data_IF_185444238288
#
_entry.id   IF_185444238288
#
_cell.length_a   1.000
_cell.length_b   1.000
_cell.length_c   1.000
_cell.angle_alpha   90.00
_cell.angle_beta   90.00
_cell.angle_gamma   90.00
#
_symmetry.space_group_name_H-M   'P 1'
#
loop_
_entity.id
_entity.type
_entity.pdbx_description
1 polymer ?
#
# COMPACT_ATOMS: atom_id res chain seq x y z
N UNK A 1 63.16 23.48 10.98
CA UNK A 1 62.21 21.74 11.60
C UNK A 1 61.39 21.85 12.74
N UNK A 2 59.99 22.09 12.13
CA UNK A 2 59.16 22.06 13.27
C UNK A 2 58.82 20.55 13.61
N UNK A 3 59.10 20.49 14.81
CA UNK A 3 58.40 18.93 15.73
C UNK A 3 56.88 19.05 15.62
N UNK A 4 56.20 18.91 15.02
CA UNK A 4 54.62 18.47 15.22
C UNK A 4 54.63 17.45 16.37
N UNK A 5 53.81 17.43 17.37
CA UNK A 5 54.06 16.55 18.62
C UNK A 5 52.59 15.40 18.34
N UNK A 6 52.74 14.47 18.63
CA UNK A 6 52.16 13.53 18.06
C UNK A 6 50.65 13.35 19.11
N UNK A 7 50.67 14.23 19.87
CA UNK A 7 49.26 14.34 20.11
C UNK A 7 48.13 14.79 19.70
N UNK A 8 48.68 15.69 18.37
CA UNK A 8 47.67 16.38 17.46
C UNK A 8 47.44 14.87 16.27
N UNK A 9 47.84 13.96 16.08
CA UNK A 9 47.47 12.90 15.17
C UNK A 9 46.51 11.89 15.58
N UNK A 10 46.55 11.83 16.91
CA UNK A 10 45.28 10.71 17.75
C UNK A 10 44.15 11.66 17.57
N UNK A 11 43.83 12.59 18.24
CA UNK A 11 42.71 13.13 17.98
C UNK A 11 41.87 13.16 16.73
N UNK A 12 42.75 13.56 15.70
CA UNK A 12 42.40 13.42 14.38
C UNK A 12 42.13 11.94 14.12
N UNK A 13 42.79 11.18 14.16
CA UNK A 13 42.17 10.09 13.53
C UNK A 13 41.14 9.23 14.48
N UNK A 14 41.43 9.53 15.90
CA UNK A 14 40.32 9.00 16.29
C UNK A 14 38.86 9.36 15.98
N UNK A 15 38.46 10.68 16.09
CA UNK A 15 37.57 11.32 14.79
C UNK A 15 36.87 10.76 13.87
N UNK A 16 37.98 10.89 13.23
CA UNK A 16 37.86 10.09 11.63
C UNK A 16 37.16 9.34 11.63
N UNK A 17 37.22 7.45 12.60
CA UNK A 17 37.06 6.63 12.75
C UNK A 17 35.00 6.57 13.23
N UNK A 18 35.03 7.94 14.31
CA UNK A 18 34.05 7.21 14.93
C UNK A 18 33.06 8.29 13.72
N UNK A 19 33.49 8.88 12.98
CA UNK A 19 32.35 9.46 11.74
C UNK A 19 31.98 8.16 10.52
N UNK A 20 33.48 7.64 10.37
CA UNK A 20 33.23 6.13 9.62
C UNK A 20 32.49 4.93 9.62
N UNK A 21 32.53 5.18 10.93
CA UNK A 21 31.65 4.32 11.74
C UNK A 21 30.07 4.63 12.05
N UNK A 22 29.90 5.99 12.48
CA UNK A 22 28.68 6.48 11.95
C UNK A 22 27.88 6.17 10.76
N UNK A 23 28.84 7.41 9.86
CA UNK A 23 28.41 6.56 8.23
C UNK A 23 27.90 5.38 7.87
N UNK A 24 29.08 4.34 8.07
CA UNK A 24 28.41 2.93 7.86
C UNK A 24 27.26 2.51 8.17
N UNK A 25 26.98 2.35 9.75
CA UNK A 25 25.97 2.06 10.37
C UNK A 25 24.42 2.77 9.85
N UNK A 26 24.37 4.14 9.74
CA UNK A 26 23.34 5.09 9.01
C UNK A 26 23.03 4.45 7.27
N UNK A 27 24.58 4.03 6.96
CA UNK A 27 24.17 3.41 5.20
C UNK A 27 23.56 2.22 5.43
N UNK A 28 23.88 1.18 6.31
CA UNK A 28 23.12 -0.06 6.48
C UNK A 28 21.59 0.00 6.74
N UNK A 29 21.58 1.20 7.84
CA UNK A 29 20.38 1.43 8.01
C UNK A 29 19.37 1.33 7.26
N UNK A 30 20.29 2.49 6.46
CA UNK A 30 19.27 3.00 5.12
C UNK A 30 18.83 2.21 3.87
N UNK A 31 20.48 1.19 3.52
CA UNK A 31 19.90 0.05 2.80
C UNK A 31 18.81 -0.99 3.66
N UNK A 32 19.07 -1.34 4.92
CA UNK A 32 17.67 -2.15 5.04
C UNK A 32 16.03 -1.81 5.17
N UNK A 33 16.01 -0.30 5.63
CA UNK A 33 14.80 0.49 5.71
C UNK A 33 14.54 0.64 3.68
N UNK A 34 15.24 0.68 3.01
CA UNK A 34 14.93 0.81 1.50
C UNK A 34 14.42 -0.83 1.23
N UNK A 35 15.27 -2.11 1.66
CA UNK A 35 14.49 -3.50 1.46
C UNK A 35 13.10 -3.73 1.86
N UNK A 36 12.98 -3.17 2.88
CA UNK A 36 11.57 -3.17 3.64
C UNK A 36 10.83 -2.61 2.88
N UNK A 37 11.09 -1.35 2.84
CA UNK A 37 10.19 -0.53 1.35
C UNK A 37 9.76 -1.25 0.50
N UNK A 38 10.38 -1.90 -0.61
CA UNK A 38 10.33 -2.47 -1.56
C UNK A 38 9.84 -4.25 -1.11
N UNK A 39 9.65 -4.32 -0.40
CA UNK A 39 8.79 -5.25 0.40
C UNK A 39 7.74 -4.94 0.26
N UNK A 40 7.28 -4.07 1.08
CA UNK A 40 6.30 -3.34 1.06
C UNK A 40 5.36 -3.21 0.09
N UNK A 41 6.01 -2.80 -0.75
CA UNK A 41 5.67 -2.27 -2.06
C UNK A 41 5.03 -3.52 -3.12
N UNK A 42 5.99 -4.50 -2.93
CA UNK A 42 5.43 -5.75 -3.68
C UNK A 42 4.13 -6.26 -2.59
N UNK A 43 4.46 -6.69 -1.30
CA UNK A 43 3.22 -6.89 -1.01
C UNK A 43 1.75 -5.92 -1.26
N UNK A 44 2.27 -4.72 -1.27
CA UNK A 44 0.77 -3.46 -1.67
C UNK A 44 0.30 -4.19 -2.72
N UNK A 45 1.48 -4.96 -4.06
CA UNK A 45 0.88 -5.01 -5.37
C UNK A 45 -0.31 -6.06 -5.20
N UNK A 46 0.42 -7.18 -4.46
CA UNK A 46 0.31 -8.48 -4.00
C UNK A 46 -1.35 -8.56 -3.67
N UNK A 47 -1.45 -7.60 -2.48
CA UNK A 47 -3.34 -7.48 -2.10
C UNK A 47 -4.23 -7.11 -3.14
N UNK A 48 -3.45 -6.49 -4.27
CA UNK A 48 -4.50 -5.21 -5.29
C UNK A 48 -4.96 -6.75 -6.26
N UNK A 49 -3.56 -7.44 -6.36
CA UNK A 49 -4.19 -8.57 -7.62
C UNK A 49 -5.03 -9.64 -7.27
N UNK A 50 -4.63 -10.44 -5.53
CA UNK A 50 -5.78 -11.14 -5.11
C UNK A 50 -7.06 -10.25 -5.18
N UNK A 51 -7.27 -9.08 -4.86
CA UNK A 51 -8.75 -8.31 -4.34
C UNK A 51 -9.41 -8.15 -5.85
N UNK A 52 -8.33 -7.93 -7.28
CA UNK A 52 -8.88 -8.38 -8.72
C UNK A 52 -9.71 -9.76 -9.05
N UNK A 53 -8.86 -10.61 -8.51
CA UNK A 53 -9.06 -12.03 -9.11
C UNK A 53 -10.18 -12.73 -7.93
N UNK A 54 -10.38 -12.11 -6.65
CA UNK A 54 -11.48 -12.00 -5.76
C UNK A 54 -12.69 -11.55 -6.28
N UNK A 55 -13.14 -10.11 -6.68
CA UNK A 55 -13.91 -9.79 -7.52
C UNK A 55 -14.38 -10.46 -8.86
N UNK A 56 -13.22 -11.00 -9.89
CA UNK A 56 -13.18 -11.81 -10.69
C UNK A 56 -14.17 -13.41 -10.70
N UNK A 57 -13.87 -13.63 -9.35
CA UNK A 57 -14.33 -15.07 -8.96
C UNK A 57 -15.66 -15.05 -8.34
N UNK A 58 -15.80 -13.70 -7.75
CA UNK A 58 -17.33 -13.67 -7.16
C UNK A 58 -18.29 -12.94 -8.12
N UNK A 59 -17.39 -12.54 -9.09
CA UNK A 59 -18.50 -12.41 -10.12
C UNK A 59 -18.88 -13.31 -11.09
N UNK A 60 -17.71 -14.45 -11.35
CA UNK A 60 -18.21 -15.59 -12.06
C UNK A 60 -19.38 -16.38 -11.18
N UNK A 61 -19.08 -16.68 -9.58
CA UNK A 61 -19.89 -17.16 -8.97
C UNK A 61 -21.73 -16.52 -8.93
N UNK A 62 -21.75 -15.56 -8.74
CA UNK A 62 -22.66 -14.68 -8.73
C UNK A 62 -22.87 -13.11 -9.90
N UNK A 63 -23.10 -13.88 -11.24
CA UNK A 63 -23.19 -12.89 -12.56
C UNK A 63 -23.63 -11.43 -12.54
N UNK A 64 -24.94 -11.54 -11.07
CA UNK A 64 -25.98 -10.06 -11.15
C UNK A 64 -25.36 -9.77 -9.48
N UNK A 65 -24.46 -9.90 -8.94
CA UNK A 65 -24.02 -9.27 -8.00
C UNK A 65 -23.30 -8.13 -8.46
N UNK A 66 -23.46 -6.89 -7.96
CA UNK A 66 -22.58 -5.85 -7.97
C UNK A 66 -21.87 -5.82 -6.75
N UNK A 67 -20.23 -5.91 -6.48
CA UNK A 67 -19.69 -6.12 -5.61
C UNK A 67 -19.09 -4.55 -5.67
N UNK A 68 -19.30 -3.73 -4.82
CA UNK A 68 -18.89 -2.75 -4.42
C UNK A 68 -17.83 -2.30 -4.19
N UNK A 69 -16.69 -2.13 -4.74
CA UNK A 69 -15.26 -1.51 -4.15
C UNK A 69 -15.40 0.39 -4.11
N UNK A 70 -15.10 0.54 -2.77
CA UNK A 70 -15.62 1.86 -2.86
C UNK A 70 -13.77 2.95 -3.54
N UNK A 71 -14.60 3.41 -4.48
CA UNK A 71 -14.30 4.71 -5.45
C UNK A 71 -12.67 5.45 -4.60
N UNK A 72 -12.65 5.27 -3.40
CA UNK A 72 -11.84 6.45 -2.72
C UNK A 72 -10.79 4.96 -2.51
N UNK A 73 -11.11 3.77 -2.53
CA UNK A 73 -10.37 2.98 -2.40
C UNK A 73 -8.87 2.66 -3.35
N UNK A 74 -10.11 2.88 -4.61
CA UNK A 74 -9.29 2.94 -6.03
C UNK A 74 -8.43 4.37 -6.48
N UNK A 75 -8.99 4.87 -5.18
CA UNK A 75 -7.79 6.22 -5.20
C UNK A 75 -6.24 6.04 -4.79
N UNK A 76 -6.31 5.00 -4.05
CA UNK A 76 -4.99 4.45 -3.00
C UNK A 76 -3.94 3.40 -4.67
N UNK A 77 -5.12 3.40 -5.80
CA UNK A 77 -4.21 2.14 -6.95
C UNK A 77 -2.64 2.77 -6.61
N UNK A 78 -1.76 2.26 -6.51
CA UNK A 78 -0.39 2.33 -6.99
C UNK A 78 -0.09 2.69 -8.70
N UNK A 79 0.98 3.53 -9.08
CA UNK A 79 1.07 3.10 -10.58
C UNK A 79 1.87 2.07 -10.44
N UNK A 80 1.43 2.04 -11.69
CA UNK A 80 1.60 -0.03 -12.38
C UNK A 80 3.17 0.23 -12.11
N UNK A 81 3.82 -1.34 -12.21
CA UNK A 81 5.16 -1.58 -11.37
C UNK A 81 5.71 -1.48 -12.84
N UNK A 82 7.35 -1.93 -12.85
CA UNK A 82 8.33 -1.58 -14.00
C UNK A 82 7.40 -2.37 -15.09
N UNK A 83 6.74 -3.72 -15.13
CA UNK A 83 6.50 -4.68 -16.39
C UNK A 83 4.99 -4.50 -16.98
N UNK A 84 4.42 -3.27 -15.95
CA UNK A 84 2.50 -2.86 -16.02
C UNK A 84 1.89 -4.03 -15.52
N UNK A 85 0.44 -3.75 -15.22
CA UNK A 85 -0.72 -4.22 -14.58
C UNK A 85 -0.90 -5.85 -15.81
N UNK A 86 -1.19 -6.64 -15.05
CA UNK A 86 -1.57 -7.89 -15.84
C UNK A 86 -2.91 -7.06 -17.25
N UNK A 87 -2.76 -7.82 -18.17
CA UNK A 87 -3.90 -7.21 -19.40
C UNK A 87 -5.37 -7.43 -18.65
N UNK A 88 -5.13 -8.48 -17.75
CA UNK A 88 -7.29 -8.71 -17.41
C UNK A 88 -7.40 -7.93 -16.27
N UNK A 89 -6.02 -7.55 -15.51
CA UNK A 89 -6.39 -6.53 -13.91
C UNK A 89 -7.92 -5.53 -14.25
N UNK A 90 -8.64 -5.69 -13.90
CA UNK A 90 -9.92 -4.98 -14.03
C UNK A 90 -10.08 -3.92 -13.44
N UNK A 91 -9.22 -3.54 -12.06
CA UNK A 91 -9.47 -2.63 -11.19
C UNK A 91 -8.73 -1.59 -11.76
N UNK A 92 -7.25 -1.62 -12.99
CA UNK A 92 -6.85 -0.46 -13.37
C UNK A 92 -7.83 0.30 -14.27
N UNK A 93 -8.24 -0.72 -15.11
CA UNK A 93 -9.32 -0.05 -15.97
C UNK A 93 -10.83 0.25 -15.57
N UNK A 94 -11.27 0.51 -14.07
CA UNK A 94 -11.82 1.06 -13.39
C UNK A 94 -11.41 2.37 -12.39
N UNK A 95 -10.13 2.23 -12.19
CA UNK A 95 -9.59 3.51 -11.69
C UNK A 95 -9.02 4.11 -12.80
N UNK A 96 -8.55 3.69 -14.12
CA UNK A 96 -8.73 4.54 -15.04
C UNK A 96 -9.78 5.57 -15.71
N UNK A 97 -10.85 5.08 -15.47
CA UNK A 97 -12.28 5.37 -15.72
C UNK A 97 -12.67 6.65 -14.71
N UNK A 98 -12.41 6.19 -13.41
CA UNK A 98 -12.80 7.42 -12.74
C UNK A 98 -12.17 8.37 -12.79
N UNK A 99 -10.08 8.28 -12.99
CA UNK A 99 -9.66 9.23 -13.39
C UNK A 99 -10.13 10.49 -14.09
N UNK A 100 -10.72 9.70 -15.44
CA UNK A 100 -11.43 10.34 -16.41
C UNK A 100 -12.45 11.46 -16.09
N UNK A 101 -13.24 11.02 -15.52
CA UNK A 101 -14.05 11.59 -14.69
C UNK A 101 -13.84 12.59 -13.54
N UNK A 102 -13.22 12.27 -12.72
CA UNK A 102 -12.69 13.05 -11.89
C UNK A 102 -11.83 14.89 -12.47
N UNK A 103 -10.96 14.34 -13.98
CA UNK A 103 -10.29 15.48 -14.64
C UNK A 103 -11.51 16.26 -14.93
N UNK A 104 -12.48 15.87 -15.58
CA UNK A 104 -13.37 16.59 -16.35
C UNK A 104 -14.30 17.28 -14.77
N UNK A 105 -14.74 16.62 -13.67
CA UNK A 105 -15.63 17.50 -12.65
C UNK A 105 -14.11 18.42 -12.52
N UNK A 106 -12.93 18.23 -12.25
CA UNK A 106 -11.99 19.55 -11.72
C UNK A 106 -11.94 20.32 -12.51
N UNK A 107 -11.93 20.23 -13.81
CA UNK A 107 -12.10 21.00 -15.24
C UNK A 107 -13.10 22.15 -14.58
N UNK A 108 -14.52 21.79 -14.63
CA UNK A 108 -15.76 22.46 -14.82
C UNK A 108 -16.00 23.12 -13.39
N UNK A 109 -14.79 22.55 -12.21
CA UNK A 109 -14.99 23.49 -10.60
C UNK A 109 -14.08 24.73 -11.05
N UNK A 110 -13.18 24.66 -11.98
CA UNK A 110 -12.26 25.60 -11.97
C UNK A 110 -13.15 26.95 -13.23
N UNK A 111 -14.05 26.25 -14.10
CA UNK A 111 -14.69 27.04 -14.76
C UNK A 111 -15.60 27.68 -13.70
N UNK A 112 -17.05 26.93 -12.75
CA UNK A 112 -17.75 27.05 -12.35
C UNK A 112 -17.02 28.05 -10.76
N UNK A 113 -16.85 29.07 -10.91
CA UNK A 113 -16.67 29.43 -9.62
C UNK A 113 -17.64 29.73 -8.59
N UNK A 114 -18.68 28.88 -8.27
CA UNK A 114 -19.71 28.22 -7.52
C UNK A 114 -19.42 27.75 -5.84
N UNK A 115 -19.95 28.40 -5.46
CA UNK A 115 -19.84 28.83 -3.70
C UNK A 115 -20.11 27.22 -2.81
N UNK A 116 -20.08 26.33 -3.70
CA UNK A 116 -20.51 24.78 -3.30
C UNK A 116 -19.91 23.59 -3.11
N UNK A 117 -18.66 23.87 -2.70
CA UNK A 117 -17.83 22.32 -2.81
C UNK A 117 -18.47 21.02 -2.15
N UNK A 118 -18.41 20.90 -3.64
CA UNK A 118 -18.83 19.22 -4.05
C UNK A 118 -17.90 18.05 -3.37
N UNK A 119 -17.89 17.20 -2.55
CA UNK A 119 -16.98 16.38 -2.23
C UNK A 119 -16.90 15.55 -3.31
N UNK A 120 -15.75 15.31 -3.36
CA UNK A 120 -15.09 14.31 -5.06
C UNK A 120 -15.46 12.99 -4.67
N UNK A 121 -16.43 12.43 -5.31
CA UNK A 121 -16.58 10.81 -4.57
C UNK A 121 -15.29 9.97 -4.95
N UNK A 122 -14.35 10.54 -5.92
CA UNK A 122 -12.99 9.89 -6.35
C UNK A 122 -11.62 10.90 -6.07
N UNK A 123 -10.57 10.58 -5.75
CA UNK A 123 -9.42 11.45 -5.66
C UNK A 123 -8.47 10.45 -5.58
N UNK A 124 -7.23 10.65 -7.61
CA UNK A 124 -6.32 9.58 -8.04
C UNK A 124 -5.22 10.27 -6.56
N UNK A 125 -4.37 9.50 -6.17
CA UNK A 125 -3.50 9.59 -5.09
C UNK A 125 -2.34 10.33 -6.08
N UNK A 126 -1.29 11.48 -5.71
CA UNK A 126 -0.70 12.21 -6.55
C UNK A 126 0.83 11.25 -6.84
N UNK A 127 1.32 11.66 -7.76
CA UNK A 127 2.50 10.98 -8.00
C UNK A 127 3.93 10.89 -6.32
N UNK A 128 3.63 11.93 -5.76
CA UNK A 128 4.42 12.46 -5.00
C UNK A 128 4.26 11.26 -3.42
N UNK A 129 3.23 10.50 -3.30
CA UNK A 129 2.16 10.29 -2.18
C UNK A 129 3.18 8.89 -1.82
N UNK A 130 4.09 9.26 -0.42
CA UNK A 130 4.30 8.19 -0.12
C UNK A 130 4.20 6.72 0.34
N UNK A 131 5.07 5.64 -0.44
CA UNK A 131 4.60 4.41 -0.84
C UNK A 131 4.07 3.82 0.23
N UNK A 132 4.71 4.08 1.61
CA UNK A 132 4.44 3.19 3.05
C UNK A 132 3.35 3.78 3.70
N UNK A 133 2.99 5.24 3.41
CA UNK A 133 1.91 5.78 3.70
C UNK A 133 0.17 5.02 2.93
N UNK A 134 0.36 4.93 1.54
CA UNK A 134 -0.12 4.94 0.92
C UNK A 134 -1.22 2.69 0.77
N UNK A 135 0.18 1.89 1.64
CA UNK A 135 0.24 0.53 1.96
C UNK A 135 -0.53 0.62 3.53
N UNK A 136 -0.12 1.94 3.96
CA UNK A 136 -1.09 1.56 5.45
C UNK A 136 -2.35 1.77 5.34
N UNK A 137 -2.42 3.38 3.89
CA UNK A 137 -3.90 3.20 3.87
C UNK A 137 -5.00 1.78 3.45
N UNK A 138 -4.29 1.50 2.49
CA UNK A 138 -4.77 0.37 2.32
C UNK A 138 -5.03 -0.94 2.97
N UNK A 139 -3.99 -1.23 4.07
CA UNK A 139 -4.44 -1.92 4.61
C UNK A 139 -5.39 -2.02 5.70
N UNK A 140 -5.90 -0.76 6.10
CA UNK A 140 -7.18 -0.61 6.88
C UNK A 140 -8.38 -0.34 5.74
N UNK A 141 -8.29 0.32 4.37
CA UNK A 141 -9.60 -0.07 3.83
C UNK A 141 -9.89 -1.06 3.02
N UNK A 142 -8.97 -1.97 2.55
CA UNK A 142 -9.27 -3.72 2.71
C UNK A 142 -10.29 -4.08 2.65
N UNK A 143 -10.63 -3.78 4.10
CA UNK A 143 -11.47 -4.67 5.37
C UNK A 143 -12.95 -4.17 4.95
N UNK A 144 -13.10 -3.45 4.44
CA UNK A 144 -14.58 -2.79 4.38
C UNK A 144 -14.90 -3.78 2.71
N UNK A 145 -14.35 -3.90 2.17
CA UNK A 145 -14.75 -4.88 0.76
C UNK A 145 -14.38 -6.28 0.82
N UNK A 146 -13.42 -7.05 1.69
CA UNK A 146 -12.96 -8.11 1.65
C UNK A 146 -14.55 -8.56 3.21
N UNK A 147 -14.98 -7.87 3.47
CA UNK A 147 -15.47 -7.92 5.08
C UNK A 147 -14.98 -8.61 5.85
N UNK A 148 -15.62 -8.62 7.72
CA UNK A 148 -15.33 -9.27 8.86
C UNK A 148 -15.93 -10.09 9.09
N UNK A 149 -16.67 -11.25 7.73
CA UNK A 149 -17.06 -12.55 7.84
C UNK A 149 -15.89 -13.56 8.45
N UNK A 150 -16.28 -14.22 9.65
CA UNK A 150 -15.40 -14.75 9.88
C UNK A 150 -14.77 -16.38 9.19
N UNK A 151 -13.88 -16.17 8.39
CA UNK A 151 -12.63 -16.94 8.01
C UNK A 151 -11.87 -17.23 9.11
N UNK A 152 -11.86 -18.47 9.04
CA UNK A 152 -10.78 -18.90 10.51
C UNK A 152 -9.27 -18.52 10.99
N UNK A 153 -9.09 -16.54 11.46
CA UNK A 153 -8.07 -16.38 11.69
C UNK A 153 -8.32 -16.81 13.09
N UNK A 154 -7.38 -17.97 13.35
CA UNK A 154 -6.98 -18.86 14.70
C UNK A 154 -7.80 -19.99 15.38
N UNK A 155 -7.50 -20.78 15.61
CA UNK A 155 -7.68 -21.99 16.64
C UNK A 155 -8.51 -21.45 17.79
N UNK A 156 -8.80 -20.28 18.06
CA UNK A 156 -8.56 -19.64 19.43
C UNK A 156 -9.71 -18.36 19.44
N UNK A 157 -10.76 -18.82 18.57
CA UNK A 157 -11.92 -17.77 19.28
C UNK A 157 -11.92 -16.20 18.96
N UNK A 158 -10.66 -15.84 18.36
CA UNK A 158 -10.82 -14.50 17.89
C UNK A 158 -12.05 -14.29 16.49
N UNK A 159 -12.47 -13.06 16.81
CA UNK A 159 -13.17 -12.46 15.32
C UNK A 159 -11.91 -12.21 14.55
N UNK A 160 -11.71 -11.87 13.09
CA UNK A 160 -11.32 -11.42 12.26
C UNK A 160 -10.45 -9.89 12.19
N UNK A 161 -11.81 -8.93 12.90
CA UNK A 161 -11.40 -7.47 13.10
C UNK A 161 -10.33 -8.01 14.61
N UNK A 162 -10.27 -8.15 15.59
CA UNK A 162 -9.51 -8.36 16.33
C UNK A 162 -7.78 -8.84 16.09
N UNK A 163 -8.26 -9.76 15.28
CA UNK A 163 -6.79 -10.49 13.76
C UNK A 163 -6.02 -8.80 13.55
N UNK A 164 -6.44 -8.44 13.17
CA UNK A 164 -6.55 -6.66 12.47
C UNK A 164 -6.26 -6.29 13.39
N UNK A 165 -6.32 -5.66 14.36
CA UNK A 165 -6.13 -4.92 15.11
C UNK A 165 -5.11 -5.34 16.19
N UNK A 166 -4.84 -6.64 16.05
CA UNK A 166 -3.15 -7.17 16.59
C UNK A 166 -2.66 -7.29 15.92
N UNK A 167 -2.36 -7.08 14.47
CA UNK A 167 -1.46 -7.46 14.34
C UNK A 167 -0.04 -6.07 14.28
N UNK A 168 0.84 -6.07 14.01
CA UNK A 168 1.89 -5.42 14.94
C UNK A 168 2.61 -4.30 13.66
N UNK A 169 1.83 -4.91 12.95
CA UNK A 169 2.30 -3.69 11.45
C UNK A 169 1.50 -3.57 9.60
N UNK A 170 1.55 -2.66 9.35
CA UNK A 170 1.27 -2.29 8.39
C UNK A 170 0.97 -3.70 7.01
N UNK A 171 2.48 -4.59 6.66
CA UNK A 171 2.88 -5.90 6.62
C UNK A 171 2.03 -6.74 7.01
N UNK A 172 1.70 -6.74 7.85
CA UNK A 172 1.08 -7.86 9.01
C UNK A 172 -0.53 -7.86 8.12
N UNK A 173 -0.49 -6.43 8.59
CA UNK A 173 -2.46 -6.43 8.06
C UNK A 173 -2.73 -6.83 7.04
N UNK A 174 -1.18 -6.42 5.71
CA UNK A 174 -1.92 -6.56 3.99
C UNK A 174 -1.30 -8.15 3.96
N UNK A 175 -0.86 -9.19 4.53
CA UNK A 175 -0.40 -10.46 4.39
C UNK A 175 -2.12 -11.17 4.90
N UNK A 176 -2.40 -11.03 6.37
CA UNK A 176 -3.70 -11.44 6.36
C UNK A 176 -4.71 -11.13 5.83
N UNK A 177 -4.63 -9.92 5.41
CA UNK A 177 -5.95 -9.49 4.18
C UNK A 177 -5.83 -10.81 2.68
N UNK A 178 -4.49 -10.52 2.40
CA UNK A 178 -3.91 -11.43 1.06
C UNK A 178 -5.06 -12.35 1.34
N UNK A 179 -4.47 -13.35 2.26
CA UNK A 179 -4.38 -14.93 2.99
C UNK A 179 -6.11 -14.83 3.00
N UNK A 180 -6.90 -14.17 3.11
CA UNK A 180 -7.97 -13.93 3.73
C UNK A 180 -9.17 -13.79 2.33
N UNK A 181 -8.67 -13.19 1.54
CA UNK A 181 -8.97 -13.25 0.22
C UNK A 181 -8.94 -14.30 -0.90
N UNK A 182 -7.71 -15.07 -0.39
CA UNK A 182 -7.51 -16.41 -0.90
C UNK A 182 -8.27 -17.43 -0.36
N UNK A 183 -8.43 -17.31 0.97
CA UNK A 183 -9.87 -18.56 1.36
C UNK A 183 -11.38 -18.12 0.85
N UNK A 184 -11.24 -17.14 0.65
CA UNK A 184 -12.93 -16.25 -0.05
C UNK A 184 -13.09 -16.97 -1.54
N UNK A 185 -11.90 -16.94 -1.82
CA UNK A 185 -11.67 -17.75 -3.34
C UNK A 185 -12.16 -19.23 -3.50
N UNK A 186 -11.33 -20.07 -2.93
CA UNK A 186 -11.20 -21.25 -2.77
C UNK A 186 -12.63 -21.66 -2.22
N UNK A 187 -13.44 -21.07 -1.13
CA UNK A 187 -14.39 -21.16 -0.93
C UNK A 187 -15.67 -21.01 -2.39
N UNK A 188 -15.04 -20.13 -2.76
CA UNK A 188 -16.17 -19.85 -4.00
C UNK A 188 -16.10 -20.35 -5.23
N UNK A 189 -15.01 -21.65 -5.07
CA UNK A 189 -14.76 -22.32 -6.48
C UNK A 189 -15.01 -24.26 -5.59
N UNK A 190 -15.45 -23.99 -4.15
CA UNK A 190 -15.62 -25.67 -4.05
C UNK A 190 -17.01 -25.82 -3.97
#
# INVERSE_FOLDING_TARGET
GERVTGAELNGTIAGRWIDEAGAAVVKEAAEEAAEELEALIQLEIQVWLELDDLITALREAAPHATIPVPSQMLGLLPPPPTNGWPSNFALAELAAKLNGRYQIEKKEEKEQESLAVRPLSYVPIHQDYPSRRRAERLSWVIWAVIGDQTVGVNSFGGSPHQARIEADGTAERLRLAREKMRQLRERLRA
#
